data_IF_034945925480
#
_entry.id   IF_034945925480
#
_cell.length_a   1.000
_cell.length_b   1.000
_cell.length_c   1.000
_cell.angle_alpha   90.00
_cell.angle_beta   90.00
_cell.angle_gamma   90.00
#
_symmetry.space_group_name_H-M   'P 1'
#
loop_
_entity.id
_entity.type
_entity.pdbx_description
1 polymer ?
#
# COMPACT_ATOMS: atom_id res chain seq x y z
N UNK A 1 -26.05 -35.73 29.27
CA UNK A 1 -25.70 -36.56 28.00
C UNK A 1 -26.61 -35.64 26.83
N UNK A 2 -27.58 -35.57 27.09
CA UNK A 2 -28.61 -35.26 25.43
C UNK A 2 -28.67 -33.55 25.52
N UNK A 3 -28.05 -32.76 26.69
CA UNK A 3 -27.37 -31.71 26.33
C UNK A 3 -26.58 -31.62 25.93
N UNK A 4 -25.10 -32.30 26.04
CA UNK A 4 -23.98 -32.48 25.37
C UNK A 4 -24.00 -32.80 24.41
N UNK A 5 -24.82 -33.55 23.30
CA UNK A 5 -24.94 -33.96 22.49
C UNK A 5 -25.35 -32.74 21.33
N UNK A 6 -26.53 -32.06 21.94
CA UNK A 6 -27.32 -30.71 21.11
C UNK A 6 -25.84 -30.03 21.32
N UNK A 7 -24.94 -29.42 22.03
CA UNK A 7 -24.37 -28.39 22.22
C UNK A 7 -23.00 -29.10 21.10
N UNK A 8 -22.74 -30.03 20.69
CA UNK A 8 -21.78 -30.55 19.92
C UNK A 8 -22.39 -30.79 18.47
N UNK A 9 -23.64 -30.52 18.28
CA UNK A 9 -24.41 -30.68 16.62
C UNK A 9 -24.70 -28.99 16.30
N UNK A 10 -24.77 -28.23 17.10
CA UNK A 10 -25.04 -27.06 16.87
C UNK A 10 -23.31 -26.31 16.20
N UNK A 11 -22.28 -26.45 17.00
CA UNK A 11 -20.96 -26.32 16.95
C UNK A 11 -20.74 -27.46 15.70
N UNK A 12 -20.65 -27.71 15.06
CA UNK A 12 -20.50 -28.98 14.24
C UNK A 12 -21.26 -28.29 12.66
N UNK A 13 -22.31 -27.82 12.82
CA UNK A 13 -23.16 -27.01 11.96
C UNK A 13 -22.66 -25.57 11.75
N UNK A 14 -22.44 -24.77 12.34
CA UNK A 14 -21.57 -23.49 12.41
C UNK A 14 -19.97 -23.80 11.95
N UNK A 15 -19.40 -24.39 12.21
CA UNK A 15 -17.99 -24.91 11.35
C UNK A 15 -18.75 -25.45 10.44
N UNK A 16 -18.98 -26.10 9.69
CA UNK A 16 -19.64 -26.13 8.22
C UNK A 16 -20.24 -24.78 7.24
N UNK A 17 -20.87 -23.83 8.37
CA UNK A 17 -21.46 -23.04 7.13
C UNK A 17 -19.91 -22.13 6.94
N UNK A 18 -19.20 -22.02 8.26
CA UNK A 18 -17.89 -21.00 8.27
C UNK A 18 -17.07 -21.81 6.81
N UNK A 19 -16.82 -22.71 6.76
CA UNK A 19 -15.80 -23.08 5.96
C UNK A 19 -16.20 -23.00 4.67
N UNK A 20 -17.51 -23.10 4.34
CA UNK A 20 -18.22 -23.21 3.01
C UNK A 20 -18.07 -21.76 2.38
N UNK A 21 -18.45 -20.62 3.37
CA UNK A 21 -18.02 -19.14 3.23
C UNK A 21 -16.85 -18.83 2.83
N UNK A 22 -15.76 -19.72 3.43
CA UNK A 22 -14.39 -19.11 3.15
C UNK A 22 -13.89 -19.64 1.73
N UNK A 23 -14.70 -21.37 1.25
CA UNK A 23 -14.06 -21.72 0.67
C UNK A 23 -14.29 -20.78 -1.09
N UNK A 24 -15.90 -20.00 -0.79
CA UNK A 24 -16.86 -19.19 -1.59
C UNK A 24 -15.51 -17.90 -1.92
N UNK A 25 -15.12 -17.24 -0.72
CA UNK A 25 -14.65 -15.79 -1.02
C UNK A 25 -13.15 -16.28 -1.80
N UNK A 26 -12.56 -17.44 -1.68
CA UNK A 26 -11.35 -17.91 -2.05
C UNK A 26 -11.29 -18.19 -3.63
N UNK A 27 -12.76 -18.67 -4.08
CA UNK A 27 -12.83 -19.22 -5.46
C UNK A 27 -12.96 -17.61 -6.10
N UNK A 28 -13.23 -16.66 -5.29
CA UNK A 28 -13.83 -15.24 -5.98
C UNK A 28 -12.68 -14.88 -6.49
N UNK A 29 -11.43 -14.85 -5.76
CA UNK A 29 -10.10 -14.43 -5.33
C UNK A 29 -9.20 -15.10 -7.03
N UNK A 30 -9.41 -16.44 -7.35
CA UNK A 30 -8.89 -17.30 -7.89
C UNK A 30 -9.63 -16.83 -9.12
N UNK A 31 -11.26 -16.31 -9.48
CA UNK A 31 -11.75 -15.61 -10.18
C UNK A 31 -11.09 -14.38 -10.78
N UNK A 32 -10.72 -13.58 -9.84
CA UNK A 32 -10.28 -12.09 -9.85
C UNK A 32 -8.60 -12.03 -10.20
N UNK A 33 -8.11 -13.45 -10.07
CA UNK A 33 -6.87 -13.12 -10.79
C UNK A 33 -6.47 -13.71 -11.97
N UNK A 34 -7.55 -14.83 -12.14
CA UNK A 34 -7.86 -15.35 -13.62
C UNK A 34 -8.25 -14.14 -14.58
N UNK A 35 -9.21 -13.13 -14.16
CA UNK A 35 -9.59 -11.77 -14.84
C UNK A 35 -8.23 -10.99 -15.24
N UNK A 36 -7.50 -10.54 -14.25
CA UNK A 36 -6.02 -10.18 -14.39
C UNK A 36 -4.89 -10.72 -15.40
N UNK A 37 -4.92 -11.86 -15.09
CA UNK A 37 -3.97 -12.67 -16.24
C UNK A 37 -4.49 -12.35 -17.85
N UNK A 38 -5.62 -12.45 -17.71
CA UNK A 38 -6.56 -12.22 -18.81
C UNK A 38 -6.31 -11.02 -19.49
N UNK A 39 -6.18 -9.67 -18.61
CA UNK A 39 -6.19 -8.30 -18.95
C UNK A 39 -7.84 -7.95 -19.03
N UNK A 40 -8.52 -8.96 -18.25
CA UNK A 40 -9.64 -8.11 -18.55
C UNK A 40 -10.52 -7.21 -17.02
N UNK A 41 -9.17 -6.13 -17.58
CA UNK A 41 -9.68 -5.00 -16.54
C UNK A 41 -11.10 -4.51 -15.59
N UNK A 42 -11.74 -4.23 -16.38
CA UNK A 42 -13.18 -4.15 -15.83
C UNK A 42 -13.75 -5.05 -14.87
N UNK A 43 -13.60 -6.22 -15.67
CA UNK A 43 -13.98 -7.73 -14.55
C UNK A 43 -12.86 -7.90 -13.46
N UNK A 44 -11.74 -8.15 -13.49
CA UNK A 44 -11.06 -7.89 -12.42
C UNK A 44 -11.79 -6.62 -11.36
N UNK A 45 -11.80 -5.70 -11.86
CA UNK A 45 -12.47 -4.22 -11.05
C UNK A 45 -13.59 -5.57 -9.95
N UNK A 46 -14.19 -5.59 -10.82
CA UNK A 46 -15.95 -5.87 -10.16
C UNK A 46 -15.75 -6.70 -9.39
N UNK A 47 -15.10 -8.01 -9.59
CA UNK A 47 -14.43 -9.32 -9.15
C UNK A 47 -14.08 -8.58 -7.61
N UNK A 48 -12.69 -7.90 -7.45
CA UNK A 48 -11.98 -7.74 -6.39
C UNK A 48 -12.86 -6.58 -5.89
N UNK A 49 -13.79 -5.69 -6.16
CA UNK A 49 -14.67 -4.96 -5.44
C UNK A 49 -15.76 -5.51 -4.17
N UNK A 50 -15.96 -6.67 -5.57
CA UNK A 50 -17.13 -8.30 -4.53
C UNK A 50 -16.40 -8.94 -3.61
N UNK A 51 -14.82 -8.96 -3.29
CA UNK A 51 -14.27 -9.29 -2.53
C UNK A 51 -13.49 -8.83 -1.16
N UNK A 52 -13.35 -7.30 -1.48
CA UNK A 52 -12.93 -6.29 -0.95
C UNK A 52 -13.81 -6.74 0.74
N UNK A 53 -15.19 -6.87 0.97
CA UNK A 53 -16.24 -6.83 2.37
C UNK A 53 -15.28 -8.08 2.89
N UNK A 54 -15.00 -9.22 2.21
CA UNK A 54 -15.36 -10.37 3.26
C UNK A 54 -13.48 -10.97 3.13
N UNK A 55 -12.92 -10.21 2.67
CA UNK A 55 -11.46 -10.45 2.32
C UNK A 55 -10.68 -10.67 3.43
N UNK A 56 -11.09 -10.81 4.68
CA UNK A 56 -10.50 -11.15 6.08
C UNK A 56 -10.47 -12.51 5.74
N UNK A 57 -11.34 -13.50 5.28
CA UNK A 57 -11.89 -14.41 4.95
C UNK A 57 -10.52 -15.30 4.29
N UNK A 58 -10.06 -14.74 3.56
CA UNK A 58 -8.87 -15.24 2.53
C UNK A 58 -7.80 -15.58 3.67
N UNK A 59 -6.69 -16.50 3.26
CA UNK A 59 -5.39 -16.70 4.14
C UNK A 59 -4.59 -15.73 4.29
N UNK A 60 -3.60 -15.50 5.32
CA UNK A 60 -2.63 -13.89 4.93
C UNK A 60 -1.99 -13.83 4.35
N UNK A 61 -1.45 -14.88 3.28
CA UNK A 61 -0.68 -14.69 1.88
C UNK A 61 -1.62 -14.35 0.67
N UNK A 62 -2.54 -15.03 0.70
CA UNK A 62 -3.88 -14.93 -0.01
C UNK A 62 -4.42 -13.34 -0.21
N UNK A 63 -4.71 -12.69 1.01
CA UNK A 63 -5.21 -11.54 1.40
C UNK A 63 -4.37 -10.46 1.43
N UNK A 64 -2.44 -10.60 1.52
CA UNK A 64 -1.99 -9.54 1.21
C UNK A 64 -1.68 -9.18 -0.57
N UNK A 65 -1.64 -10.57 -1.31
CA UNK A 65 -1.38 -10.57 -2.37
C UNK A 65 -2.79 -10.06 -3.07
N UNK A 66 -3.90 -10.42 -2.85
CA UNK A 66 -4.90 -9.84 -2.80
C UNK A 66 -5.11 -8.00 -2.77
N UNK A 67 -4.78 -7.57 -1.35
CA UNK A 67 -4.39 -6.15 -1.44
C UNK A 67 -3.77 -5.23 -2.44
N UNK A 68 -2.53 -6.21 -2.55
CA UNK A 68 -1.66 -5.53 -3.88
C UNK A 68 -2.40 -5.47 -5.22
N UNK A 69 -3.03 -6.59 -5.32
CA UNK A 69 -3.59 -6.44 -6.66
C UNK A 69 -4.63 -5.59 -6.97
N UNK A 70 -5.48 -5.37 -6.21
CA UNK A 70 -6.41 -4.29 -6.41
C UNK A 70 -6.27 -2.79 -5.77
N UNK A 71 -5.03 -2.85 -5.13
CA UNK A 71 -4.21 -1.44 -4.95
C UNK A 71 -3.95 -1.00 -6.33
N UNK A 72 -3.35 -1.89 -7.14
CA UNK A 72 -2.62 -1.83 -8.46
C UNK A 72 -3.89 -1.37 -9.42
N UNK A 73 -4.66 -2.34 -9.64
CA UNK A 73 -6.19 -1.80 -10.42
C UNK A 73 -6.29 -0.88 -10.06
N UNK A 74 -6.47 0.09 -9.01
CA UNK A 74 -6.93 0.95 -8.82
C UNK A 74 -5.83 2.24 -9.20
N UNK A 75 -4.61 2.00 -9.22
CA UNK A 75 -3.66 2.97 -9.72
C UNK A 75 -3.73 3.46 -10.97
N UNK A 76 -3.91 1.93 -12.01
CA UNK A 76 -4.01 1.99 -13.10
C UNK A 76 -5.22 2.97 -13.79
N UNK A 77 -6.16 2.47 -12.91
CA UNK A 77 -7.91 3.14 -12.91
C UNK A 77 -7.16 4.77 -12.21
N UNK A 78 -6.07 5.56 -11.52
CA UNK A 78 -6.08 6.72 -11.58
C UNK A 78 -6.84 7.02 -10.30
N UNK A 79 -7.20 6.44 -9.57
CA UNK A 79 -7.89 6.60 -8.15
C UNK A 79 -6.76 6.08 -6.87
N UNK A 80 -5.76 6.80 -7.07
CA UNK A 80 -4.89 7.01 -5.97
C UNK A 80 -5.42 6.83 -4.55
N UNK A 81 -6.22 7.62 -4.13
CA UNK A 81 -6.83 7.76 -2.57
C UNK A 81 -7.41 6.11 -2.36
N UNK A 82 -7.93 5.42 -3.45
CA UNK A 82 -8.23 4.21 -3.30
C UNK A 82 -7.36 2.96 -3.33
N UNK A 83 -5.82 2.90 -3.93
CA UNK A 83 -4.72 2.20 -4.26
C UNK A 83 -4.25 2.45 -3.00
N UNK A 84 -3.98 3.57 -1.93
CA UNK A 84 -3.05 4.05 -1.48
C UNK A 84 -3.66 3.36 0.13
N UNK A 85 -5.13 2.92 0.26
CA UNK A 85 -5.52 2.06 1.38
C UNK A 85 -5.04 0.80 1.43
N UNK A 86 -5.27 0.20 0.17
CA UNK A 86 -4.95 -1.14 0.28
C UNK A 86 -3.11 -1.16 0.23
N UNK A 87 -2.16 -0.74 -0.48
CA UNK A 87 -0.87 -0.31 0.23
C UNK A 87 -0.11 -0.20 1.29
N UNK A 88 -1.10 0.81 2.16
CA UNK A 88 -1.07 0.48 3.71
C UNK A 88 -1.13 -0.61 3.74
N UNK A 89 -2.22 -1.34 3.71
CA UNK A 89 -2.42 -2.82 4.50
C UNK A 89 -1.38 -3.98 4.02
N UNK A 90 -0.70 -3.81 2.91
CA UNK A 90 0.11 -4.15 2.67
C UNK A 90 1.37 -4.13 2.92
N UNK A 91 2.06 -2.88 3.06
CA UNK A 91 3.13 -2.61 3.26
C UNK A 91 3.52 -2.38 5.38
N UNK A 92 2.10 -2.54 5.81
CA UNK A 92 1.70 -3.24 7.31
C UNK A 92 2.37 -4.66 7.53
N UNK A 93 2.04 -5.12 6.36
CA UNK A 93 1.87 -6.91 6.86
C UNK A 93 3.10 -6.99 5.92
N UNK A 94 4.02 -6.79 4.80
CA UNK A 94 5.67 -6.98 4.11
C UNK A 94 6.11 -5.62 4.40
N UNK A 95 6.71 -4.96 5.31
CA UNK A 95 7.57 -3.71 5.15
C UNK A 95 8.82 -3.90 4.59
N UNK A 96 8.93 -4.95 3.86
CA UNK A 96 9.92 -4.60 2.94
C UNK A 96 10.32 -4.95 1.41
N UNK A 97 8.31 -5.33 1.19
CA UNK A 97 7.97 -4.89 -0.30
C UNK A 97 7.98 -4.00 -1.14
N UNK A 98 9.28 -4.12 -1.67
CA UNK A 98 9.92 -2.71 -2.27
C UNK A 98 9.05 -1.82 -2.94
N UNK A 99 7.67 -2.64 -4.23
CA UNK A 99 7.28 -2.73 -4.95
C UNK A 99 6.13 -1.50 -4.44
N UNK A 100 5.53 -1.68 -3.24
CA UNK A 100 4.05 -0.94 -2.58
C UNK A 100 5.02 0.21 -1.92
N UNK A 101 6.74 -0.04 -1.81
CA UNK A 101 7.18 1.07 -0.94
C UNK A 101 7.66 2.24 -2.05
N UNK A 102 7.38 1.55 -3.28
CA UNK A 102 7.43 2.61 -4.31
C UNK A 102 6.19 3.23 -4.38
N UNK A 103 4.95 2.45 -4.72
CA UNK A 103 3.71 3.16 -5.01
C UNK A 103 3.46 4.12 -4.06
N UNK A 104 3.45 3.71 -2.56
CA UNK A 104 3.44 4.68 -1.30
C UNK A 104 4.26 6.03 -1.57
N UNK A 105 5.69 6.00 -2.08
CA UNK A 105 6.58 6.82 -2.24
C UNK A 105 6.04 8.12 -2.68
N UNK A 106 5.94 7.33 -4.33
CA UNK A 106 4.89 8.16 -5.41
C UNK A 106 3.66 8.98 -4.92
N UNK A 107 2.81 8.18 -4.61
CA UNK A 107 1.52 8.78 -3.84
C UNK A 107 1.76 9.89 -2.78
N UNK A 108 2.66 9.36 -1.73
CA UNK A 108 2.49 10.69 -1.30
C UNK A 108 3.42 11.51 -1.98
N UNK A 109 4.24 11.23 -2.58
CA UNK A 109 5.74 12.30 -3.16
C UNK A 109 4.19 13.32 -4.09
N UNK A 110 3.16 13.01 -4.48
CA UNK A 110 2.54 13.60 -5.25
C UNK A 110 1.74 14.50 -4.51
N UNK A 111 1.21 13.97 -3.28
CA UNK A 111 0.57 14.95 -2.28
C UNK A 111 1.39 16.25 -2.11
N UNK A 112 2.55 15.89 -1.58
CA UNK A 112 3.80 17.03 -1.07
C UNK A 112 3.95 17.96 -2.55
N UNK A 113 3.93 17.71 -3.26
CA UNK A 113 3.93 18.47 -4.47
C UNK A 113 2.51 19.29 -4.62
N UNK A 114 1.59 18.66 -4.67
CA UNK A 114 0.49 19.55 -4.90
C UNK A 114 0.62 20.56 -3.42
N UNK A 115 0.65 20.12 -2.64
CA UNK A 115 0.95 21.09 -1.55
C UNK A 115 1.63 22.29 -1.44
N UNK A 116 3.25 22.21 -2.17
CA UNK A 116 4.29 22.99 -2.90
C UNK A 116 3.42 23.90 -3.59
N UNK A 117 2.64 23.35 -4.57
CA UNK A 117 1.54 24.22 -5.64
C UNK A 117 0.93 25.25 -5.35
N UNK A 118 0.28 24.66 -3.76
CA UNK A 118 -0.32 25.95 -3.06
C UNK A 118 -0.01 26.29 -2.33
N UNK A 119 1.43 26.23 -1.57
CA UNK A 119 2.60 26.91 -1.01
C UNK A 119 2.82 28.19 -2.07
N UNK A 120 3.29 28.57 -3.29
CA UNK A 120 3.76 28.94 -4.06
C UNK A 120 2.46 30.03 -4.70
N UNK A 121 0.79 29.89 -5.08
CA UNK A 121 -0.05 30.40 -4.64
C UNK A 121 -0.16 31.12 -3.87
N UNK A 122 -0.08 30.77 -2.42
CA UNK A 122 -0.05 31.44 -0.84
C UNK A 122 1.19 32.32 -0.57
N UNK A 123 1.71 32.33 -1.15
CA UNK A 123 3.06 33.00 -1.32
C UNK A 123 2.84 34.81 -0.30
N UNK A 124 1.82 35.46 -0.55
CA UNK A 124 2.38 36.72 -0.20
C UNK A 124 0.41 36.54 1.51
N UNK A 125 0.66 35.19 1.49
CA UNK A 125 -0.54 35.16 2.46
C UNK A 125 0.16 34.40 4.12
N UNK A 126 1.20 35.19 4.91
CA UNK A 126 1.76 34.59 5.68
C UNK A 126 1.72 33.52 6.59
N UNK A 127 -0.25 33.74 7.26
CA UNK A 127 -0.83 32.34 7.56
C UNK A 127 -0.90 31.48 7.10
N UNK A 128 -1.20 31.58 5.95
CA UNK A 128 -1.11 30.27 5.09
C UNK A 128 -0.32 29.52 4.64
N UNK A 129 0.93 29.93 4.25
CA UNK A 129 2.00 29.85 4.23
C UNK A 129 2.74 29.25 5.16
N UNK A 130 2.54 29.28 6.35
CA UNK A 130 3.12 29.10 7.35
C UNK A 130 2.35 27.25 7.46
N UNK A 131 0.76 27.40 7.74
CA UNK A 131 0.10 26.44 7.57
C UNK A 131 0.31 25.18 6.51
N UNK A 132 0.56 26.11 4.81
CA UNK A 132 1.03 25.10 3.95
C UNK A 132 2.44 23.88 4.41
N UNK A 133 3.48 24.92 4.75
CA UNK A 133 4.68 24.76 5.39
C UNK A 133 4.60 23.48 6.08
N UNK A 134 4.17 23.43 7.08
CA UNK A 134 3.98 21.98 8.09
C UNK A 134 3.43 21.17 7.28
N UNK A 135 2.03 21.22 6.56
CA UNK A 135 1.83 20.22 5.61
C UNK A 135 2.48 19.29 4.93
N UNK A 136 3.47 20.61 3.95
CA UNK A 136 4.48 19.67 3.25
C UNK A 136 5.47 19.38 4.15
N UNK A 137 5.97 19.53 5.01
CA UNK A 137 6.75 18.96 5.92
C UNK A 137 6.48 17.54 6.17
N UNK A 138 5.47 17.80 6.78
CA UNK A 138 4.41 16.36 7.04
C UNK A 138 4.26 15.16 5.74
N UNK A 139 4.17 15.81 4.71
CA UNK A 139 3.71 14.95 3.41
C UNK A 139 4.86 14.15 2.77
N UNK A 140 6.22 15.30 2.93
CA UNK A 140 7.62 14.50 2.52
C UNK A 140 8.24 13.56 4.23
N UNK A 141 8.08 14.23 5.05
CA UNK A 141 8.09 12.94 6.32
C UNK A 141 7.65 11.90 5.72
N UNK A 142 6.52 11.48 5.50
CA UNK A 142 5.86 10.11 4.84
C UNK A 142 6.04 9.72 3.73
N UNK A 143 6.60 10.44 3.06
CA UNK A 143 7.18 10.00 1.44
C UNK A 143 8.89 8.84 1.61
N UNK A 144 9.32 10.10 2.42
CA UNK A 144 10.52 9.64 2.40
C UNK A 144 11.27 8.32 2.83
N UNK A 145 10.27 7.44 3.88
CA UNK A 145 10.65 6.75 4.24
C UNK A 145 10.37 5.22 3.20
N UNK A 146 9.07 5.31 1.96
CA UNK A 146 8.70 4.84 1.47
C UNK A 146 9.69 4.67 -0.36
N UNK A 147 10.35 5.91 -0.30
CA UNK A 147 11.44 6.21 -1.39
C UNK A 147 11.99 5.72 -1.06
N UNK A 148 13.16 5.92 0.02
CA UNK A 148 14.49 5.38 0.39
C UNK A 148 14.37 3.79 -0.11
N UNK A 149 13.34 3.32 0.83
CA UNK A 149 13.48 1.84 0.47
C UNK A 149 13.24 1.37 -1.31
N UNK A 150 12.93 2.05 -1.83
CA UNK A 150 12.24 1.77 -3.13
C UNK A 150 13.34 1.96 -3.91
N UNK A 151 14.40 3.24 -3.47
CA UNK A 151 15.86 3.44 -3.92
C UNK A 151 16.73 2.65 -3.45
N UNK A 152 16.54 1.82 -2.41
CA UNK A 152 17.49 0.93 -1.56
C UNK A 152 17.62 0.08 -2.64
N UNK A 153 16.13 -0.62 -3.08
CA UNK A 153 16.13 -1.94 -3.32
C UNK A 153 16.23 -2.05 -4.92
N UNK A 154 15.72 -1.17 -5.63
CA UNK A 154 15.60 -0.90 -7.31
C UNK A 154 16.33 0.70 -7.47
N UNK A 155 17.50 0.88 -7.57
CA UNK A 155 17.73 2.52 -7.50
C UNK A 155 17.34 3.36 -8.99
N UNK A 156 16.80 3.86 -9.07
CA UNK A 156 16.48 5.05 -9.87
C UNK A 156 16.83 6.54 -9.66
N UNK A 157 17.25 6.99 -10.67
CA UNK A 157 18.04 8.53 -10.67
C UNK A 157 16.95 9.80 -10.07
N UNK A 158 16.02 9.48 -10.70
CA UNK A 158 14.73 10.33 -10.41
C UNK A 158 14.21 10.24 -9.30
N UNK A 159 13.86 8.89 -8.61
CA UNK A 159 13.96 9.05 -7.00
C UNK A 159 15.07 9.20 -5.83
N UNK A 160 16.08 8.96 -6.30
CA UNK A 160 17.53 9.42 -5.64
C UNK A 160 17.27 11.23 -5.63
N UNK A 161 16.91 11.80 -7.08
CA UNK A 161 16.96 13.39 -7.19
C UNK A 161 15.70 13.85 -6.45
N UNK A 162 14.69 12.92 -6.57
CA UNK A 162 13.39 13.57 -5.43
C UNK A 162 13.87 13.69 -3.87
N UNK A 163 14.31 11.82 -3.43
CA UNK A 163 14.95 12.41 -2.36
C UNK A 163 15.37 13.65 -1.68
N UNK A 164 15.89 13.77 -2.27
CA UNK A 164 17.77 14.83 -2.43
C UNK A 164 17.14 16.07 -1.94
N UNK A 165 16.01 16.52 -3.01
CA UNK A 165 15.31 17.45 -3.15
C UNK A 165 14.19 18.16 -2.26
N UNK A 166 13.27 16.64 -1.57
CA UNK A 166 12.79 16.27 -0.49
C UNK A 166 13.35 16.82 0.73
N UNK A 167 14.79 16.15 1.07
CA UNK A 167 15.66 16.70 2.64
C UNK A 167 15.65 18.18 2.08
N UNK A 168 15.97 18.82 1.52
CA UNK A 168 16.73 20.36 0.54
C UNK A 168 15.53 21.19 1.18
N UNK A 169 14.08 20.65 0.41
CA UNK A 169 12.79 21.63 1.04
C UNK A 169 11.91 21.49 2.33
N UNK A 170 12.57 20.78 3.29
CA UNK A 170 12.29 20.56 4.51
C UNK A 170 13.36 20.60 5.80
N UNK A 171 14.49 21.19 4.87
CA UNK A 171 15.52 21.64 5.77
C UNK A 171 16.34 20.60 6.61
N UNK A 172 16.40 19.57 6.26
CA UNK A 172 16.36 18.27 6.96
C UNK A 172 18.11 17.52 6.70
N UNK A 173 18.97 18.72 7.19
CA UNK A 173 20.28 18.58 6.75
C UNK A 173 20.93 17.26 7.18
N UNK A 174 20.62 16.69 8.15
CA UNK A 174 21.12 15.43 9.21
C UNK A 174 20.32 14.44 8.18
N UNK A 175 19.30 14.47 7.66
CA UNK A 175 18.38 13.36 7.06
C UNK A 175 18.83 13.24 5.71
N UNK A 176 19.77 14.08 5.01
CA UNK A 176 20.53 14.54 3.22
C UNK A 176 22.12 14.05 3.88
N UNK A 177 22.46 14.08 5.08
CA UNK A 177 23.87 13.93 4.94
C UNK A 177 24.15 12.03 5.29
N UNK A 178 22.75 11.38 6.13
CA UNK A 178 22.68 10.11 6.29
C UNK A 178 21.89 8.95 5.56
N UNK A 179 21.64 10.11 3.61
CA UNK A 179 21.31 8.86 3.23
C UNK A 179 21.75 7.83 2.35
N UNK A 180 23.11 8.07 2.24
CA UNK A 180 23.65 6.84 1.79
C UNK A 180 24.14 5.83 2.71
N UNK A 181 23.75 5.91 3.97
CA UNK A 181 24.19 5.15 5.40
C UNK A 181 22.99 4.26 5.13
N UNK A 182 21.64 5.28 5.12
CA UNK A 182 20.33 4.60 5.36
C UNK A 182 19.87 3.56 4.01
N UNK A 183 20.15 4.31 2.84
CA UNK A 183 20.39 3.32 1.74
C UNK A 183 21.13 2.08 1.67
N UNK A 184 22.26 1.64 2.23
CA UNK A 184 22.91 0.81 2.22
C UNK A 184 22.54 -0.52 3.01
N UNK A 185 21.93 -0.13 4.10
CA UNK A 185 20.99 -0.45 5.43
C UNK A 185 19.81 -1.09 4.96
N UNK A 186 19.24 -0.51 4.12
CA UNK A 186 17.78 -0.65 3.32
C UNK A 186 18.05 -1.85 2.34
N UNK A 187 18.50 -1.57 1.84
CA UNK A 187 18.98 -3.16 0.74
C UNK A 187 19.59 -4.18 1.13
N UNK A 188 19.39 -4.47 2.36
CA UNK A 188 20.07 -5.89 3.03
C UNK A 188 18.25 -6.50 2.76
N UNK A 189 17.52 -5.85 3.07
CA UNK A 189 16.15 -6.83 3.33
C UNK A 189 15.11 -6.76 2.46
N UNK A 190 15.22 -6.08 1.29
CA UNK A 190 14.43 -6.60 -0.48
C UNK A 190 13.43 -7.74 -0.34
N UNK A 191 12.55 -7.37 -0.69
CA UNK A 191 11.88 -8.10 -1.23
C UNK A 191 10.76 -7.91 -2.24
N UNK A 192 10.91 -8.16 -3.59
CA UNK A 192 10.38 -7.96 -5.08
C UNK A 192 9.34 -8.93 -5.05
N UNK A 193 8.93 -10.21 -4.46
CA UNK A 193 7.66 -10.65 -4.88
C UNK A 193 6.87 -10.75 -3.73
N UNK A 194 6.29 -11.28 -3.39
CA UNK A 194 4.95 -11.51 -2.36
C UNK A 194 5.05 -13.00 -2.68
N UNK A 195 5.17 -13.58 -1.58
CA UNK A 195 5.01 -15.64 -1.67
C UNK A 195 3.50 -15.61 -1.76
N UNK A 196 2.58 -16.33 -2.50
CA UNK A 196 1.12 -16.98 -2.47
C UNK A 196 1.31 -18.59 -1.91
N UNK A 197 2.11 -19.00 -1.53
CA UNK A 197 2.34 -20.71 -0.51
C UNK A 197 2.09 -20.78 0.45
#
# INVERSE_FOLDING_TARGET
MKKILTLLFALSVLATAKAQTADDVYNEYLDFNLARLQGETVKAMDLGEKIVPDAAKLTDKARINFYYSIGKLYEDDSQSVKAQAYYEKVAAAVPNYYVVQRALGYIYAKKAEDIADQLNAAKNNAAENKRLTALYTTAVKKALPCLEKAQACDPDEDTLKRIKVFYKNINDTQGAAGLNIRLAALSKNCIDLLDDK
#
